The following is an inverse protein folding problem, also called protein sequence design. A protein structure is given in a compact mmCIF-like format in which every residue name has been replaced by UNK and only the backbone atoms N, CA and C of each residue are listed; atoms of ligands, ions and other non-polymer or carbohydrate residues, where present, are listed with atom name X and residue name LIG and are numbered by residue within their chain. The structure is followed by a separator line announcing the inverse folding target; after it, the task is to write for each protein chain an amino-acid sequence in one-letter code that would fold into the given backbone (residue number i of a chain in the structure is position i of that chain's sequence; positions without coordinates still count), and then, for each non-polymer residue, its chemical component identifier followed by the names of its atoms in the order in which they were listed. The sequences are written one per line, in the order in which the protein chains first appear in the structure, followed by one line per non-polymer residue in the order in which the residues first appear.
data_IF_214957098097
#
_entry.id   IF_214957098097
#
_cell.length_a   1.000
_cell.length_b   1.000
_cell.length_c   1.000
_cell.angle_alpha   90.00
_cell.angle_beta   90.00
_cell.angle_gamma   90.00
#
_symmetry.space_group_name_H-M   'P 1'
#
loop_
_entity.id
_entity.type
_entity.pdbx_description
1 polymer ?
#
# COMPACT_ATOMS: atom_id res chain seq x y z
N UNK A 1 11.78 12.34 -31.40
CA UNK A 1 10.74 11.96 -30.73
C UNK A 1 10.72 11.46 -29.57
N UNK A 2 10.16 12.57 -28.37
CA UNK A 2 10.28 11.41 -27.15
C UNK A 2 9.47 9.84 -26.91
N UNK A 3 10.50 8.92 -26.11
CA UNK A 3 9.69 8.04 -25.89
C UNK A 3 8.46 8.23 -25.23
N UNK A 4 7.00 7.24 -25.48
CA UNK A 4 5.82 7.14 -24.24
C UNK A 4 6.62 6.56 -23.52
N UNK A 5 6.00 7.10 -22.28
CA UNK A 5 5.98 6.87 -21.31
C UNK A 5 5.34 5.68 -20.42
N UNK A 6 5.98 4.73 -19.54
CA UNK A 6 5.27 3.30 -19.11
C UNK A 6 5.41 3.60 -17.35
N UNK A 7 4.42 3.26 -16.68
CA UNK A 7 4.68 3.17 -15.27
C UNK A 7 4.25 2.06 -14.29
N UNK A 8 4.76 1.06 -13.92
CA UNK A 8 4.87 -0.11 -13.12
C UNK A 8 5.25 0.08 -12.06
N UNK A 9 4.42 -0.91 -11.14
CA UNK A 9 4.65 -1.17 -9.42
C UNK A 9 4.54 -2.39 -9.34
N UNK A 10 5.27 -3.05 -8.27
CA UNK A 10 4.04 -3.85 -7.28
C UNK A 10 4.10 -3.20 -5.86
N UNK A 11 3.31 -4.17 -5.45
CA UNK A 11 2.99 -3.83 -3.73
C UNK A 11 4.20 -3.55 -3.22
N UNK A 12 4.26 -2.70 -2.13
CA UNK A 12 5.62 -2.97 -1.39
C UNK A 12 5.24 -3.68 -0.20
N UNK A 13 6.41 -4.63 0.06
CA UNK A 13 6.29 -6.20 0.41
C UNK A 13 6.82 -5.63 2.29
N UNK A 14 5.97 -5.94 3.00
CA UNK A 14 6.53 -6.16 4.85
C UNK A 14 7.48 -6.83 4.68
N UNK A 15 8.91 -5.67 5.67
CA UNK A 15 9.96 -6.30 5.62
C UNK A 15 9.66 -7.01 7.09
N UNK A 16 8.63 -7.01 7.45
CA UNK A 16 9.12 -8.20 9.09
C UNK A 16 9.39 -9.21 8.96
N UNK A 17 9.99 -10.25 7.47
CA UNK A 17 10.17 -11.44 7.21
C UNK A 17 11.04 -11.69 5.88
N UNK A 18 11.53 -12.38 5.33
CA UNK A 18 12.10 -12.97 4.38
C UNK A 18 11.02 -12.89 3.27
N UNK A 19 11.00 -12.67 1.93
CA UNK A 19 10.47 -12.61 0.65
C UNK A 19 10.07 -14.51 0.84
N UNK A 20 8.83 -14.18 0.14
CA UNK A 20 8.48 -15.81 -0.07
C UNK A 20 7.79 -15.69 -1.63
N UNK A 21 7.51 -16.98 -1.80
CA UNK A 21 7.13 -17.01 -3.42
C UNK A 21 5.83 -16.27 -3.61
N UNK A 22 4.71 -15.69 -3.30
CA UNK A 22 3.96 -15.05 -4.10
C UNK A 22 4.98 -12.99 -4.18
N UNK A 23 5.85 -13.13 -3.24
CA UNK A 23 6.66 -12.34 -3.33
C UNK A 23 7.40 -11.68 -4.56
N UNK A 24 7.92 -13.09 -4.79
CA UNK A 24 8.72 -13.54 -6.32
C UNK A 24 7.60 -13.49 -7.60
N UNK A 25 6.45 -13.98 -7.18
CA UNK A 25 5.81 -14.18 -8.36
C UNK A 25 4.90 -13.11 -8.87
N UNK A 26 4.99 -12.11 -8.14
CA UNK A 26 4.62 -10.22 -8.76
C UNK A 26 5.40 -9.38 -9.00
N UNK A 27 6.36 -10.08 -8.54
CA UNK A 27 7.71 -8.87 -9.14
C UNK A 27 8.48 -9.46 -10.24
N UNK A 28 8.62 -10.86 -10.76
CA UNK A 28 8.87 -11.68 -12.06
C UNK A 28 7.63 -10.99 -13.09
N UNK A 29 6.24 -10.89 -12.78
CA UNK A 29 5.58 -10.26 -13.91
C UNK A 29 5.36 -9.02 -14.15
N UNK A 30 5.42 -8.11 -13.43
CA UNK A 30 6.04 -6.51 -13.48
C UNK A 30 7.35 -6.90 -14.18
N UNK A 31 8.36 -7.63 -14.17
CA UNK A 31 9.21 -7.43 -14.63
C UNK A 31 9.28 -7.80 -16.20
N UNK A 32 8.78 -8.89 -16.33
CA UNK A 32 8.26 -9.56 -17.52
C UNK A 32 7.36 -8.29 -18.44
N UNK A 33 6.54 -7.61 -17.56
CA UNK A 33 5.63 -6.45 -18.17
C UNK A 33 6.67 -5.50 -18.54
N UNK A 34 7.38 -5.12 -17.85
CA UNK A 34 8.57 -4.24 -17.98
C UNK A 34 9.37 -3.76 -19.44
N UNK A 35 10.32 -5.06 -18.88
CA UNK A 35 10.77 -5.58 -20.26
C UNK A 35 10.47 -5.97 -21.43
N UNK A 36 9.34 -6.41 -21.76
CA UNK A 36 8.45 -5.90 -22.61
C UNK A 36 8.00 -4.38 -23.67
N UNK A 37 7.48 -4.15 -22.58
CA UNK A 37 7.31 -2.35 -22.76
C UNK A 37 8.29 -1.51 -23.43
N UNK A 38 9.62 -1.90 -22.78
CA UNK A 38 11.09 -1.23 -23.08
C UNK A 38 11.56 -1.90 -24.24
N UNK A 39 11.30 -3.09 -24.69
CA UNK A 39 11.13 -3.44 -26.38
C UNK A 39 10.25 -3.04 -27.30
N UNK A 40 8.94 -2.22 -27.18
CA UNK A 40 8.54 -1.71 -27.56
C UNK A 40 8.38 -0.35 -27.76
N UNK A 41 10.06 -0.13 -26.91
CA UNK A 41 10.57 1.50 -27.19
C UNK A 41 9.98 1.98 -26.34
N UNK A 42 9.04 2.03 -25.46
CA UNK A 42 8.62 2.86 -23.79
C UNK A 42 10.12 3.03 -23.14
N UNK A 43 9.68 4.79 -22.36
CA UNK A 43 10.57 4.89 -20.99
C UNK A 43 9.46 4.16 -20.22
N UNK A 44 10.51 3.17 -19.62
CA UNK A 44 9.89 2.74 -18.39
C UNK A 44 10.18 2.70 -17.14
N UNK A 45 9.43 3.20 -16.39
CA UNK A 45 9.54 3.63 -14.64
C UNK A 45 9.03 2.26 -14.14
N UNK A 46 10.07 1.58 -13.07
CA UNK A 46 9.81 0.08 -13.05
C UNK A 46 9.68 -0.12 -11.26
N UNK A 47 8.72 0.70 -10.03
CA UNK A 47 8.90 0.41 -8.88
C UNK A 47 8.81 -0.79 -7.96
N UNK A 48 9.82 -1.42 -7.22
CA UNK A 48 8.91 -1.92 -5.90
C UNK A 48 9.55 -1.40 -4.74
N UNK A 49 9.64 -2.23 -3.46
CA UNK A 49 9.82 -1.85 -2.56
C UNK A 49 9.76 -2.37 -0.98
N UNK A 50 9.67 -1.82 -0.20
CA UNK A 50 9.55 -2.91 1.18
C UNK A 50 8.75 -1.49 2.18
N UNK A 51 7.83 -2.06 2.64
CA UNK A 51 7.01 -1.47 3.75
C UNK A 51 7.23 -2.20 5.07
N UNK A 52 7.68 -0.99 5.79
CA UNK A 52 8.32 -0.99 7.17
C UNK A 52 8.27 0.15 8.27
N UNK A 53 6.93 -0.02 8.34
CA UNK A 53 6.03 0.52 9.90
C UNK A 53 4.80 -0.36 10.23
N UNK A 54 4.83 -0.32 11.53
CA UNK A 54 3.82 -0.94 12.17
C UNK A 54 3.48 -1.77 12.47
N UNK A 55 2.71 -2.26 13.32
CA UNK A 55 3.08 -3.00 14.51
C UNK A 55 3.43 -4.73 14.81
N UNK A 56 3.44 -5.28 13.38
CA UNK A 56 3.66 -6.22 13.05
C UNK A 56 5.44 -6.50 12.77
N UNK A 57 5.92 -4.98 12.31
CA UNK A 57 7.59 -5.20 12.42
C UNK A 57 7.91 -5.11 13.82
N UNK A 58 6.92 -4.12 14.67
CA UNK A 58 7.44 -4.43 16.15
C UNK A 58 7.65 -5.30 16.40
N UNK A 59 6.72 -6.13 16.73
CA UNK A 59 6.89 -7.77 17.16
C UNK A 59 7.55 -8.70 16.62
N UNK A 60 7.97 -8.51 15.37
CA UNK A 60 8.69 -9.37 14.86
C UNK A 60 10.23 -9.08 15.44
N UNK A 61 10.46 -7.65 15.47
CA UNK A 61 11.80 -7.18 15.87
C UNK A 61 11.99 -7.72 17.59
N UNK A 62 11.16 -7.09 18.07
CA UNK A 62 10.80 -8.00 19.91
C UNK A 62 10.91 -9.36 20.03
N UNK A 63 10.50 -9.85 18.97
CA UNK A 63 10.66 -11.35 19.51
C UNK A 63 11.89 -12.15 18.58
N UNK A 64 12.79 -11.37 17.82
CA UNK A 64 14.40 -11.14 17.64
C UNK A 64 15.19 -10.82 18.23
N UNK A 65 14.71 -9.66 19.13
CA UNK A 65 16.04 -9.66 20.03
C UNK A 65 16.46 -7.80 19.22
N UNK A 66 16.08 -7.16 18.33
CA UNK A 66 16.71 -6.40 17.52
C UNK A 66 15.80 -5.29 17.88
N UNK A 67 16.14 -4.22 17.23
CA UNK A 67 15.08 -3.18 16.81
C UNK A 67 14.62 -2.92 15.48
N UNK A 68 12.93 -2.69 15.62
CA UNK A 68 12.43 -2.15 14.67
C UNK A 68 13.50 -1.91 13.42
N UNK A 69 14.41 -0.69 12.91
CA UNK A 69 15.29 -0.76 11.99
C UNK A 69 16.29 -1.56 11.57
N UNK A 70 16.45 -2.14 12.64
CA UNK A 70 18.07 -3.28 12.56
C UNK A 70 17.22 -4.66 11.51
N UNK A 71 15.60 -5.27 12.39
CA UNK A 71 15.18 -5.96 11.33
C UNK A 71 14.96 -5.17 9.99
N UNK A 72 14.10 -4.44 9.57
CA UNK A 72 13.80 -3.86 8.61
C UNK A 72 14.71 -3.50 7.74
N UNK A 73 16.27 -3.57 8.24
CA UNK A 73 17.17 -2.95 7.20
C UNK A 73 18.24 -4.46 6.93
N UNK A 74 18.39 -5.41 8.10
CA UNK A 74 18.38 -6.43 7.30
C UNK A 74 17.32 -7.20 6.48
N UNK A 75 16.44 -7.45 6.60
CA UNK A 75 15.04 -7.57 5.56
C UNK A 75 14.97 -7.61 4.33
N UNK A 76 15.24 -6.09 4.20
CA UNK A 76 15.02 -5.18 2.63
C UNK A 76 16.23 -5.46 2.10
N UNK A 77 17.93 -6.02 2.93
CA UNK A 77 18.73 -6.92 1.84
C UNK A 77 18.70 -7.77 1.14
N UNK A 78 17.59 -8.25 2.38
CA UNK A 78 17.62 -9.72 1.65
C UNK A 78 16.63 -9.68 0.53
N UNK A 79 15.37 -8.87 0.75
CA UNK A 79 14.64 -8.59 -0.62
C UNK A 79 15.77 -8.03 -2.44
N UNK A 80 16.14 -7.31 -1.79
CA UNK A 80 17.43 -6.65 -2.86
C UNK A 80 18.35 -7.81 -3.50
N UNK A 81 18.84 -8.85 -2.48
CA UNK A 81 19.61 -8.86 -2.86
C UNK A 81 18.87 -10.35 -3.58
N UNK A 82 17.60 -11.01 -3.45
CA UNK A 82 16.98 -11.92 -4.01
C UNK A 82 16.34 -11.23 -5.28
N UNK A 83 16.01 -10.11 -5.54
CA UNK A 83 15.82 -9.48 -6.95
C UNK A 83 16.72 -9.71 -7.66
N UNK A 84 17.96 -9.35 -7.70
CA UNK A 84 19.29 -9.16 -7.81
C UNK A 84 19.55 -10.62 -8.58
N UNK A 85 19.18 -11.56 -7.55
CA UNK A 85 19.47 -12.99 -8.33
C UNK A 85 18.42 -13.49 -9.01
N UNK A 86 17.50 -13.01 -9.10
CA UNK A 86 16.22 -13.02 -10.11
C UNK A 86 16.54 -12.17 -11.27
N UNK A 87 17.43 -11.65 -11.33
CA UNK A 87 17.65 -10.58 -12.51
C UNK A 87 16.30 -9.59 -12.83
N UNK A 88 15.64 -9.28 -11.94
CA UNK A 88 14.90 -8.26 -12.16
C UNK A 88 15.34 -6.82 -12.11
N UNK A 89 14.76 -5.90 -13.11
CA UNK A 89 15.20 -4.73 -13.77
C UNK A 89 14.62 -3.64 -13.38
N UNK A 90 14.27 -3.53 -11.90
CA UNK A 90 13.35 -2.47 -11.57
C UNK A 90 14.81 -1.09 -11.63
N UNK A 91 13.73 0.04 -12.05
CA UNK A 91 14.38 1.38 -12.09
C UNK A 91 14.17 1.85 -10.73
N UNK A 92 13.57 1.59 -9.47
CA UNK A 92 13.63 1.88 -8.05
C UNK A 92 13.18 0.83 -7.30
N UNK A 93 13.79 1.10 -5.76
CA UNK A 93 13.52 0.48 -4.97
C UNK A 93 13.30 1.37 -3.68
N UNK A 94 11.90 1.76 -3.63
CA UNK A 94 11.74 2.09 -2.29
C UNK A 94 11.52 1.86 -0.73
N UNK A 95 12.00 2.31 0.37
CA UNK A 95 11.83 1.84 1.48
C UNK A 95 11.13 3.32 2.49
N UNK A 96 9.82 2.32 2.88
CA UNK A 96 9.33 3.28 3.67
C UNK A 96 9.72 4.41 5.06
N UNK A 97 10.83 3.91 5.10
CA UNK A 97 12.07 4.74 6.42
C UNK A 97 12.47 5.62 5.89
N UNK A 98 12.96 5.63 4.17
CA UNK A 98 13.67 7.00 3.66
C UNK A 98 13.35 7.77 4.23
N UNK A 99 14.29 9.06 4.31
CA UNK A 99 13.63 10.43 4.13
C UNK A 99 13.29 11.07 3.10
N UNK A 100 13.89 10.70 1.98
CA UNK A 100 12.87 10.84 0.87
C UNK A 100 11.67 10.49 1.04
N UNK A 101 10.92 9.38 1.37
CA UNK A 101 9.58 8.86 1.09
C UNK A 101 8.60 9.43 2.46
N UNK A 102 9.48 9.91 3.60
CA UNK A 102 8.87 10.88 4.76
C UNK A 102 8.93 12.19 4.17
N UNK A 103 9.48 13.05 3.44
CA UNK A 103 9.56 14.25 2.71
C UNK A 103 8.56 14.27 1.78
N UNK A 104 8.04 12.84 0.96
CA UNK A 104 7.59 13.05 0.18
C UNK A 104 5.85 12.89 0.39
N UNK A 105 5.72 12.03 1.68
CA UNK A 105 4.30 11.82 2.35
C UNK A 105 3.46 13.48 2.79
N UNK A 106 4.73 13.79 3.42
CA UNK A 106 4.66 14.89 4.07
C UNK A 106 4.09 15.86 3.89
N UNK A 107 5.15 15.92 2.54
CA UNK A 107 4.64 17.26 1.36
C UNK A 107 3.09 17.11 0.46
N UNK A 108 2.74 15.55 0.92
CA UNK A 108 1.93 15.47 -0.02
C UNK A 108 0.10 15.74 0.85
N UNK A 109 0.76 15.14 1.96
CA UNK A 109 -0.72 16.08 2.96
C UNK A 109 -1.00 17.30 3.43
N UNK A 110 0.48 18.22 3.57
CA UNK A 110 0.19 19.48 3.54
C UNK A 110 -0.23 19.90 2.25
N UNK A 111 0.09 19.23 0.99
CA UNK A 111 -1.01 19.91 -0.08
C UNK A 111 -1.95 19.96 -0.05
N UNK A 112 -2.80 18.48 0.43
CA UNK A 112 -3.62 18.40 0.25
C UNK A 112 -4.22 18.95 1.37
N UNK A 113 -4.31 19.07 2.38
CA UNK A 113 -4.97 20.63 3.58
C UNK A 113 -5.08 21.74 2.83
N UNK A 114 -4.05 22.18 1.97
CA UNK A 114 -3.62 23.14 1.19
C UNK A 114 -5.25 23.71 -0.08
N UNK A 115 -4.88 22.15 -0.83
CA UNK A 115 -5.95 22.25 -1.95
C UNK A 115 -6.99 21.90 -1.35
N UNK A 116 -7.82 21.02 -0.51
CA UNK A 116 -8.88 20.81 0.61
C UNK A 116 -8.80 20.63 1.78
N UNK A 117 -9.05 21.33 2.66
CA UNK A 117 -9.22 22.20 3.97
C UNK A 117 -9.67 20.75 4.62
N UNK A 118 -11.02 20.98 4.17
CA UNK A 118 -11.77 19.70 5.03
C UNK A 118 -11.45 18.59 4.87
N UNK A 119 -10.58 18.05 3.80
CA UNK A 119 -10.31 16.48 3.29
C UNK A 119 -9.85 15.63 4.68
N UNK A 120 -8.78 16.72 5.38
CA UNK A 120 -8.34 16.01 6.53
C UNK A 120 -8.44 16.64 7.61
N UNK A 121 -9.20 15.43 8.50
CA UNK A 121 -9.71 16.09 9.85
C UNK A 121 -9.03 15.25 10.79
N UNK A 122 -9.23 15.83 12.09
CA UNK A 122 -8.82 14.95 13.23
C UNK A 122 -10.13 14.64 13.97
N UNK A 123 -9.83 12.85 14.17
CA UNK A 123 -10.75 12.53 14.99
C UNK A 123 -10.32 11.53 16.30
N UNK A 124 -11.10 10.93 17.58
CA UNK A 124 -11.08 10.04 18.65
C UNK A 124 -11.33 9.05 17.70
N UNK A 125 -10.59 7.61 17.06
CA UNK A 125 -10.89 6.36 17.05
C UNK A 125 -11.14 5.18 18.07
N UNK A 126 -11.91 4.61 18.34
CA UNK A 126 -12.10 3.65 19.06
C UNK A 126 -13.08 2.60 18.16
N UNK A 127 -12.12 1.44 18.80
CA UNK A 127 -12.91 0.48 17.86
C UNK A 127 -11.66 -1.17 17.75
N UNK A 128 -12.08 -2.26 17.37
CA UNK A 128 -11.64 -3.48 17.31
C UNK A 128 -10.74 -3.59 16.13
N UNK A 129 -9.09 -3.87 16.21
CA UNK A 129 -8.29 -3.90 15.14
C UNK A 129 -7.70 -5.29 15.18
N UNK A 130 -7.77 -5.75 13.85
CA UNK A 130 -7.26 -6.94 13.77
C UNK A 130 -5.63 -7.05 13.31
N UNK A 131 -4.56 -7.13 14.16
CA UNK A 131 -3.33 -7.19 14.34
C UNK A 131 -2.58 -8.30 12.71
N UNK A 132 -3.71 -9.13 12.82
CA UNK A 132 -3.35 -9.93 11.81
C UNK A 132 -3.14 -10.04 10.81
N UNK A 133 -4.65 -9.56 10.15
CA UNK A 133 -4.52 -8.84 8.88
C UNK A 133 -4.62 -7.49 8.56
N UNK A 134 -4.09 -6.96 9.39
CA UNK A 134 -4.25 -5.11 9.47
C UNK A 134 -5.17 -4.16 9.34
N UNK A 135 -6.42 -4.87 9.72
CA UNK A 135 -7.80 -4.41 9.76
C UNK A 135 -8.34 -3.50 10.30
N UNK A 136 -9.30 -2.88 10.46
CA UNK A 136 -9.83 -2.38 11.30
C UNK A 136 -11.58 -3.52 11.43
N UNK A 137 -11.65 -3.87 12.26
CA UNK A 137 -13.04 -5.13 12.90
C UNK A 137 -14.10 -4.58 12.50
N UNK A 138 -13.98 -3.43 13.90
CA UNK A 138 -15.29 -2.49 13.96
C UNK A 138 -14.91 -1.28 14.23
N UNK A 139 -15.83 -0.11 14.45
CA UNK A 139 -15.87 0.61 14.32
C UNK A 139 -16.58 1.08 16.20
N UNK A 140 -16.86 0.24 16.31
CA UNK A 140 -17.26 -0.09 18.27
C UNK A 140 -16.31 -0.59 18.55
N UNK A 141 -16.08 -0.24 20.35
CA UNK A 141 -15.44 -0.95 21.25
C UNK A 141 -15.74 -2.08 21.94
N UNK A 142 -17.18 -2.56 20.89
CA UNK A 142 -17.73 -3.64 21.41
C UNK A 142 -17.28 -5.00 20.65
N UNK A 143 -16.58 -6.52 21.75
CA UNK A 143 -15.76 -7.32 21.02
C UNK A 143 -15.96 -8.02 19.54
N UNK A 144 -15.34 -7.90 18.50
CA UNK A 144 -16.09 -8.16 17.58
C UNK A 144 -14.62 -9.19 16.79
N UNK A 145 -15.18 -10.19 16.72
CA UNK A 145 -13.79 -11.74 15.55
C UNK A 145 -13.97 -10.84 13.93
N UNK A 146 -12.19 -10.72 13.72
CA UNK A 146 -12.01 -10.75 12.41
C UNK A 146 -12.63 -11.87 11.40
N UNK A 147 -13.36 -10.99 10.18
CA UNK A 147 -13.93 -11.87 9.41
C UNK A 147 -12.99 -12.47 8.27
N UNK A 148 -12.12 -12.24 8.37
CA UNK A 148 -10.81 -12.72 7.76
C UNK A 148 -10.12 -13.97 8.42
N UNK A 149 -9.03 -14.00 9.59
CA UNK A 149 -8.64 -15.38 10.26
C UNK A 149 -9.32 -15.42 11.67
N UNK A 150 -10.77 -15.02 12.07
CA UNK A 150 -11.08 -15.28 13.28
C UNK A 150 -11.20 -15.07 14.40
N UNK A 151 -10.06 -14.36 14.16
CA UNK A 151 -9.30 -13.96 15.59
C UNK A 151 -10.06 -12.56 16.34
N UNK A 152 -10.04 -12.44 17.83
CA UNK A 152 -10.45 -11.56 18.43
C UNK A 152 -10.05 -10.15 18.34
N UNK A 153 -10.31 -8.87 17.76
CA UNK A 153 -9.70 -7.76 17.46
C UNK A 153 -9.52 -7.38 18.81
N UNK A 154 -8.18 -6.94 18.80
CA UNK A 154 -7.70 -6.06 19.98
C UNK A 154 -8.31 -4.77 19.80
N UNK A 155 -8.61 -3.89 21.44
CA UNK A 155 -9.63 -2.63 20.95
C UNK A 155 -8.20 -1.78 21.20
N UNK A 156 -8.96 -0.51 19.82
CA UNK A 156 -7.74 0.32 19.99
C UNK A 156 -8.14 1.41 20.38
N UNK A 157 -7.91 2.54 21.07
CA UNK A 157 -8.23 3.72 21.15
C UNK A 157 -7.48 5.00 20.80
N UNK A 158 -7.07 5.83 19.88
CA UNK A 158 -6.17 6.88 19.77
C UNK A 158 -7.04 7.92 18.79
N UNK A 159 -6.10 9.36 18.67
CA UNK A 159 -6.33 10.38 18.06
C UNK A 159 -5.73 10.41 16.69
N UNK A 160 -6.38 9.98 15.25
CA UNK A 160 -5.73 10.43 14.21
C UNK A 160 -6.60 11.22 13.15
N UNK A 161 -5.66 11.44 12.33
CA UNK A 161 -5.76 12.24 10.91
C UNK A 161 -6.81 11.22 10.11
N UNK A 162 -7.90 11.58 9.71
CA UNK A 162 -9.28 10.65 8.56
C UNK A 162 -9.00 11.84 7.50
N UNK A 163 -8.86 10.65 6.44
CA UNK A 163 -9.35 11.35 5.17
C UNK A 163 -10.83 11.43 4.77
N UNK A 164 -11.65 12.16 4.19
CA UNK A 164 -13.18 12.29 3.95
C UNK A 164 -13.33 11.71 2.76
N UNK A 165 -13.05 10.35 2.32
CA UNK A 165 -13.15 9.58 1.37
C UNK A 165 -15.04 9.70 0.88
N UNK A 166 -16.18 10.18 1.35
CA UNK A 166 -17.09 10.27 1.17
C UNK A 166 -17.44 11.83 0.20
N UNK A 167 -16.63 12.19 0.25
CA UNK A 167 -16.54 13.69 -0.46
C UNK A 167 -16.06 13.48 -1.59
N UNK A 168 -15.58 12.50 -2.11
CA UNK A 168 -14.88 11.81 -3.24
C UNK A 168 -15.97 11.02 -4.27
N UNK A 169 -16.96 10.14 -3.42
CA UNK A 169 -18.02 9.30 -4.23
C UNK A 169 -18.41 9.98 -5.57
N UNK A 170 -19.22 10.75 -5.69
CA UNK A 170 -19.68 11.30 -7.04
C UNK A 170 -18.64 11.40 -8.23
N UNK A 171 -17.72 12.09 -7.41
CA UNK A 171 -16.44 12.33 -8.32
C UNK A 171 -15.68 11.12 -9.10
N UNK A 172 -15.05 9.89 -8.41
CA UNK A 172 -15.11 8.74 -8.65
C UNK A 172 -16.20 8.22 -9.22
N UNK A 173 -17.66 7.88 -9.29
CA UNK A 173 -18.44 7.79 -9.89
C UNK A 173 -18.61 8.14 -11.09
N UNK A 174 -18.55 9.50 -11.22
CA UNK A 174 -18.27 10.07 -12.81
C UNK A 174 -16.98 10.01 -13.23
N UNK A 175 -15.87 9.75 -12.58
CA UNK A 175 -14.63 8.92 -13.57
C UNK A 175 -15.11 7.87 -14.54
N UNK A 176 -15.73 6.66 -13.60
CA UNK A 176 -15.69 5.40 -14.03
C UNK A 176 -16.83 5.30 -15.36
N UNK A 177 -17.86 6.35 -15.13
CA UNK A 177 -19.21 6.37 -16.20
C UNK A 177 -18.00 6.86 -17.34
N UNK A 178 -16.99 7.76 -17.28
CA UNK A 178 -16.51 9.05 -18.54
C UNK A 178 -15.45 8.05 -18.97
N UNK A 179 -14.27 7.00 -18.15
CA UNK A 179 -13.60 6.70 -18.12
C UNK A 179 -13.21 4.75 -18.08
N UNK A 180 -13.83 4.19 -18.54
CA UNK A 180 -14.65 2.71 -18.02
C UNK A 180 -13.28 2.22 -18.18
N UNK A 181 -12.17 2.16 -18.87
CA UNK A 181 -10.22 1.76 -18.82
C UNK A 181 -9.77 2.16 -17.91
N UNK A 182 -10.38 3.17 -16.59
CA UNK A 182 -9.84 3.29 -15.75
C UNK A 182 -9.20 2.10 -14.43
N UNK A 183 -10.50 1.35 -14.60
CA UNK A 183 -9.96 0.28 -13.72
C UNK A 183 -9.53 -1.18 -14.65
N UNK A 184 -8.92 -2.22 -14.44
CA UNK A 184 -8.83 -2.71 -15.28
C UNK A 184 -8.41 -4.81 -14.32
N UNK A 185 -8.79 -5.64 -14.76
CA UNK A 185 -10.21 -6.09 -15.53
C UNK A 185 -10.91 -5.69 -15.30
N UNK A 186 -12.32 -6.30 -16.07
CA UNK A 186 -13.54 -5.86 -15.70
C UNK A 186 -14.40 -6.32 -14.39
N UNK A 187 -13.87 -7.68 -14.14
CA UNK A 187 -14.39 -8.25 -12.94
C UNK A 187 -14.14 -7.48 -11.33
N UNK A 188 -12.60 -6.54 -11.99
CA UNK A 188 -12.48 -5.87 -10.47
C UNK A 188 -12.78 -4.82 -10.39
N UNK A 189 -13.31 -4.13 -11.45
CA UNK A 189 -13.92 -2.75 -12.11
C UNK A 189 -15.42 -3.24 -11.67
N UNK A 190 -16.06 -3.82 -11.57
CA UNK A 190 -17.56 -3.93 -11.15
C UNK A 190 -17.17 -4.26 -9.64
N UNK A 191 -16.43 -4.52 -8.92
CA UNK A 191 -16.52 -4.77 -7.33
C UNK A 191 -15.93 -3.55 -6.96
N UNK A 192 -14.73 -2.56 -7.54
CA UNK A 192 -14.62 -1.49 -6.96
C UNK A 192 -15.62 -0.72 -7.05
N UNK A 193 -16.43 -0.28 -8.28
CA UNK A 193 -17.83 0.29 -8.31
C UNK A 193 -18.90 0.07 -7.40
N UNK A 194 -19.29 -0.92 -7.39
CA UNK A 194 -20.11 -1.64 -6.42
C UNK A 194 -19.42 -1.23 -4.71
N UNK A 195 -18.36 -1.32 -4.46
CA UNK A 195 -17.63 -0.78 -3.21
C UNK A 195 -18.06 0.94 -3.05
N UNK A 196 -17.83 1.72 -4.16
CA UNK A 196 -17.97 2.85 -4.24
C UNK A 196 -19.31 3.27 -3.98
N UNK A 197 -20.48 2.48 -4.91
CA UNK A 197 -21.77 2.66 -4.90
C UNK A 197 -22.29 2.48 -3.77
N UNK A 198 -21.92 1.86 -2.66
CA UNK A 198 -22.54 1.34 -1.32
C UNK A 198 -22.36 2.12 -0.43
N UNK A 199 -21.26 3.56 -0.73
CA UNK A 199 -21.21 4.78 0.23
C UNK A 199 -20.13 4.77 1.17
N UNK A 200 -19.16 5.66 0.62
CA UNK A 200 -17.66 6.05 1.15
C UNK A 200 -17.78 6.79 2.28
N UNK A 201 -17.19 6.63 3.20
CA UNK A 201 -17.43 7.20 4.69
C UNK A 201 -15.98 7.94 4.79
#
# INVERSE_FOLDING_TARGET
MTKPKFYITTPIYYANSRPHVGSAYTTIVCDVIARYKRMCGYDVAYLTGTDEHGVNIERAAEKAGVTPQQLVDKNEKIFRDLWKLLGITTTGFIRTTEPRHALAVQNLVRRTMRLSPDAIYKRKYEGRYCIYDNLYVSDTPEPADCQICGRPGELVSEENYFFRLSAYQQKLLDLYKNSPQFLYPDFRFNEVKSFVESGLK
#
